data_IF_118442489005
#
_entry.id   IF_118442489005
#
_cell.length_a   1.000
_cell.length_b   1.000
_cell.length_c   1.000
_cell.angle_alpha   90.00
_cell.angle_beta   90.00
_cell.angle_gamma   90.00
#
_symmetry.space_group_name_H-M   'P 1'
#
loop_
_entity.id
_entity.type
_entity.pdbx_description
1 polymer ?
#
# COMPACT_ATOMS: atom_id res chain seq x y z
N UNK A 1 18.75 8.19 -12.63
CA UNK A 1 18.61 7.11 -13.40
C UNK A 1 18.45 6.22 -13.31
N UNK A 2 19.61 5.54 -13.48
CA UNK A 2 20.29 3.65 -13.19
C UNK A 2 20.14 3.26 -11.93
N UNK A 3 20.08 3.57 -10.90
CA UNK A 3 19.51 2.83 -10.03
C UNK A 3 18.55 2.59 -9.65
N UNK A 4 17.48 3.73 -9.80
CA UNK A 4 15.61 3.68 -10.05
C UNK A 4 16.05 2.21 -11.02
N UNK A 5 16.34 1.85 -12.22
CA UNK A 5 16.34 1.36 -13.38
C UNK A 5 16.76 0.18 -13.00
N UNK A 6 17.88 -0.59 -11.88
CA UNK A 6 18.81 -1.50 -11.21
C UNK A 6 17.76 -2.30 -10.35
N UNK A 7 17.13 -1.23 -9.13
CA UNK A 7 16.38 -1.38 -8.40
C UNK A 7 14.84 -2.04 -8.86
N UNK A 8 14.39 -1.84 -10.22
CA UNK A 8 13.37 -1.79 -10.71
C UNK A 8 13.17 -3.09 -11.38
N UNK A 9 14.60 -3.47 -11.67
CA UNK A 9 14.67 -4.48 -12.80
C UNK A 9 14.81 -5.18 -12.12
N UNK A 10 15.59 -5.37 -10.52
CA UNK A 10 15.68 -6.95 -9.17
C UNK A 10 14.65 -7.13 -8.64
N UNK A 11 13.61 -6.19 -8.75
CA UNK A 11 12.53 -6.39 -7.44
C UNK A 11 11.36 -5.89 -8.41
N UNK A 12 10.83 -5.61 -9.48
CA UNK A 12 9.98 -5.52 -10.06
C UNK A 12 8.42 -6.18 -9.67
N UNK A 13 8.55 -7.26 -9.64
CA UNK A 13 7.41 -8.46 -9.05
C UNK A 13 7.02 -7.82 -7.74
N UNK A 14 7.87 -7.86 -6.77
CA UNK A 14 7.25 -7.49 -5.56
C UNK A 14 6.95 -5.93 -5.46
N UNK A 15 7.06 -5.20 -6.78
CA UNK A 15 7.08 -3.60 -6.36
C UNK A 15 5.44 -3.14 -7.13
N UNK A 16 5.25 -4.38 -7.88
CA UNK A 16 3.67 -4.52 -8.43
C UNK A 16 3.13 -5.04 -7.49
N UNK A 17 3.06 -5.79 -6.55
CA UNK A 17 2.65 -6.48 -5.55
C UNK A 17 2.58 -5.37 -4.37
N UNK A 18 3.44 -4.74 -4.13
CA UNK A 18 3.17 -3.80 -3.37
C UNK A 18 2.46 -2.81 -3.51
N UNK A 19 2.33 -2.04 -4.83
CA UNK A 19 1.70 -1.41 -6.05
C UNK A 19 -0.06 -1.95 -5.60
N UNK A 20 0.03 -3.02 -5.60
CA UNK A 20 -1.42 -3.98 -5.58
C UNK A 20 -2.39 -3.46 -4.37
N UNK A 21 -1.39 -3.78 -3.23
CA UNK A 21 -1.67 -3.54 -1.85
C UNK A 21 -2.32 -2.19 -1.44
N UNK A 22 -1.33 -1.17 -2.05
CA UNK A 22 -1.89 0.26 -1.67
C UNK A 22 -2.90 0.83 -2.09
N UNK A 23 -3.01 -0.15 -3.63
CA UNK A 23 -4.60 0.43 -4.43
C UNK A 23 -5.21 0.28 -3.82
N UNK A 24 -5.28 -1.18 -3.03
CA UNK A 24 -6.34 -2.02 -1.94
C UNK A 24 -6.41 -1.28 -1.08
N UNK A 25 -5.74 -0.76 -0.11
CA UNK A 25 -5.82 -0.25 0.78
C UNK A 25 -6.67 1.32 0.91
N UNK A 26 -6.18 1.63 -0.30
CA UNK A 26 -6.73 3.23 -0.75
C UNK A 26 -8.41 2.79 -1.18
N UNK A 27 -8.44 1.88 -1.13
CA UNK A 27 -10.07 1.57 -1.92
C UNK A 27 -10.97 1.32 -1.12
N UNK A 28 -9.65 0.52 0.27
CA UNK A 28 -10.75 -0.16 1.37
C UNK A 28 -11.39 1.46 2.27
N UNK A 29 -10.30 2.22 2.37
CA UNK A 29 -10.69 3.31 2.94
C UNK A 29 -12.17 4.55 2.24
N UNK A 30 -11.99 4.64 0.91
CA UNK A 30 -12.93 5.14 0.03
C UNK A 30 -14.22 4.13 0.63
N UNK A 31 -14.37 3.18 0.24
CA UNK A 31 -15.02 1.87 0.25
C UNK A 31 -15.84 2.36 1.79
N UNK A 32 -15.00 2.32 2.72
CA UNK A 32 -15.51 3.19 4.69
C UNK A 32 -16.33 4.11 4.47
N UNK A 33 -15.93 4.86 4.04
CA UNK A 33 -16.27 6.46 4.10
C UNK A 33 -17.73 6.75 3.50
N UNK A 34 -17.88 5.81 2.24
CA UNK A 34 -18.81 5.67 1.51
C UNK A 34 -20.12 4.92 2.18
N UNK A 35 -19.29 3.65 2.59
CA UNK A 35 -20.28 3.05 3.50
C UNK A 35 -20.98 3.04 5.18
N UNK A 36 -20.55 4.79 5.52
CA UNK A 36 -20.67 4.98 7.11
C UNK A 36 -22.18 5.69 6.98
N UNK A 37 -22.82 5.68 5.98
CA UNK A 37 -24.12 6.24 6.19
C UNK A 37 -25.08 5.14 5.97
N UNK A 38 -24.43 3.79 5.55
CA UNK A 38 -25.72 2.32 5.78
C UNK A 38 -25.18 1.66 6.59
N UNK A 39 -23.72 1.61 7.13
CA UNK A 39 -23.60 0.47 7.97
C UNK A 39 -22.46 1.30 8.81
N UNK A 40 -22.02 1.50 9.82
CA UNK A 40 -21.29 2.31 11.16
C UNK A 40 -20.05 1.39 11.05
N UNK A 41 -20.59 0.02 11.66
CA UNK A 41 -19.32 -1.24 12.01
C UNK A 41 -18.25 -1.43 10.76
N UNK A 42 -19.45 -1.34 9.62
CA UNK A 42 -18.81 -1.85 8.23
C UNK A 42 -17.94 -0.83 8.07
N UNK A 43 -18.51 -0.02 8.08
CA UNK A 43 -17.13 1.27 7.63
C UNK A 43 -16.07 1.75 8.58
N UNK A 44 -16.12 1.35 9.69
CA UNK A 44 -15.28 1.18 10.82
C UNK A 44 -14.21 0.81 10.31
N UNK A 45 -14.51 -0.90 10.33
CA UNK A 45 -13.67 -2.29 9.82
C UNK A 45 -12.79 -1.64 8.33
N UNK A 46 -13.91 -1.04 7.40
CA UNK A 46 -12.89 -0.84 6.67
C UNK A 46 -11.99 0.08 6.28
N UNK A 47 -11.98 1.46 7.57
CA UNK A 47 -11.46 2.64 7.54
C UNK A 47 -9.92 2.09 8.17
N UNK A 48 -10.41 0.66 9.20
CA UNK A 48 -9.59 0.57 10.28
C UNK A 48 -8.17 -0.40 9.54
N UNK A 49 -8.98 -1.08 8.65
CA UNK A 49 -8.23 -2.50 7.94
C UNK A 49 -6.80 -1.69 6.29
N UNK A 50 -8.35 -0.98 6.11
CA UNK A 50 -7.73 -0.35 4.92
C UNK A 50 -6.43 0.79 5.45
N UNK A 51 -6.68 1.73 6.58
CA UNK A 51 -5.33 2.07 7.39
C UNK A 51 -3.78 1.30 7.39
N UNK A 52 -4.07 0.09 7.97
CA UNK A 52 -3.33 -0.74 7.80
C UNK A 52 -2.49 -1.36 7.23
N UNK A 53 -3.46 -1.81 6.24
CA UNK A 53 -2.78 -2.14 5.11
C UNK A 53 -2.02 -1.39 4.00
N UNK A 54 -2.42 0.17 4.07
CA UNK A 54 -1.62 1.66 3.79
C UNK A 54 -0.63 1.64 4.54
N UNK A 55 -0.59 1.60 5.59
CA UNK A 55 0.87 1.68 6.59
C UNK A 55 1.73 0.75 6.29
N UNK A 56 1.25 -0.77 6.13
CA UNK A 56 2.14 -1.43 6.12
C UNK A 56 2.95 -1.75 4.66
N UNK A 57 1.80 -1.55 3.60
CA UNK A 57 2.49 -1.15 2.54
C UNK A 57 3.72 0.28 2.02
N UNK A 58 3.45 1.30 2.87
CA UNK A 58 4.50 2.29 3.12
C UNK A 58 5.16 2.15 3.63
N UNK A 59 5.44 1.03 4.69
CA UNK A 59 6.10 0.89 5.49
C UNK A 59 7.20 -0.27 4.63
N UNK A 60 6.92 -1.01 3.82
CA UNK A 60 7.50 -1.98 2.97
C UNK A 60 8.22 -1.40 1.89
N UNK A 61 7.68 -0.48 1.14
CA UNK A 61 7.78 0.43 -0.07
C UNK A 61 9.17 1.31 0.32
N UNK A 62 9.16 2.35 1.58
CA UNK A 62 10.06 2.66 2.57
C UNK A 62 11.63 1.72 2.44
N UNK A 63 11.08 0.50 2.96
CA UNK A 63 12.77 0.02 3.18
C UNK A 63 13.01 -0.55 1.67
N UNK A 64 11.85 -1.05 1.01
CA UNK A 64 12.50 -1.72 -0.37
C UNK A 64 13.32 -0.31 -1.35
N UNK A 65 13.07 0.40 -1.13
CA UNK A 65 13.89 1.89 -1.63
C UNK A 65 14.74 2.18 -0.42
N UNK A 66 14.98 2.52 0.54
CA UNK A 66 15.90 2.58 1.61
C UNK A 66 17.75 1.34 1.78
N UNK A 67 16.61 0.60 1.88
CA UNK A 67 17.46 -1.16 1.56
C UNK A 67 17.84 -1.18 0.17
N UNK A 68 17.12 -0.90 -0.44
CA UNK A 68 17.77 -1.21 -1.25
C UNK A 68 18.22 -0.24 -2.22
N UNK A 69 18.82 0.97 -1.73
CA UNK A 69 19.55 1.99 -2.10
C UNK A 69 21.13 1.09 -1.19
N UNK A 70 20.99 0.40 -0.52
CA UNK A 70 22.36 0.18 0.16
C UNK A 70 22.79 -1.16 0.12
N UNK A 71 22.25 -2.03 -1.31
CA UNK A 71 23.34 -3.03 -1.97
C UNK A 71 23.79 -2.75 -3.07
#
# INVERSE_FOLDING_TARGET
MKFIQRTVELKWPILLVELFFLIGGILLLISGIKLRKQNRIIALICVVTGSLLTLISLYILLITVIFGYNS
#
